data_IF_518166461878
#
_entry.id   IF_518166461878
#
_cell.length_a   1.000
_cell.length_b   1.000
_cell.length_c   1.000
_cell.angle_alpha   90.00
_cell.angle_beta   90.00
_cell.angle_gamma   90.00
#
_symmetry.space_group_name_H-M   'P 1'
#
loop_
_entity.id
_entity.type
_entity.pdbx_description
1 polymer ?
#
# COMPACT_ATOMS: atom_id res chain seq x y z
N UNK A 1 27.53 -18.84 -22.80
CA UNK A 1 26.70 -19.31 -23.80
C UNK A 1 25.40 -18.74 -22.43
N UNK A 2 24.45 -18.09 -23.40
CA UNK A 2 23.53 -17.51 -22.86
C UNK A 2 22.38 -19.17 -22.78
N UNK A 3 22.11 -19.36 -21.51
CA UNK A 3 20.92 -20.22 -21.42
C UNK A 3 19.59 -19.14 -21.38
N UNK A 4 18.85 -18.70 -22.61
CA UNK A 4 17.54 -17.95 -22.42
C UNK A 4 16.65 -19.01 -22.43
N UNK A 5 16.21 -19.26 -20.75
CA UNK A 5 15.46 -19.40 -20.35
C UNK A 5 13.94 -19.58 -21.32
N UNK A 6 13.45 -20.13 -21.72
CA UNK A 6 12.02 -20.17 -22.24
C UNK A 6 10.66 -19.79 -21.74
N UNK A 7 11.14 -18.65 -22.07
CA UNK A 7 9.86 -17.38 -21.38
C UNK A 7 8.99 -17.62 -22.77
N UNK A 8 7.94 -18.31 -22.66
CA UNK A 8 6.92 -18.67 -23.55
C UNK A 8 6.27 -19.41 -23.69
N UNK A 9 5.47 -20.16 -22.77
CA UNK A 9 4.78 -21.11 -22.80
C UNK A 9 4.15 -20.84 -21.81
N UNK A 10 2.88 -20.43 -21.47
CA UNK A 10 1.70 -20.78 -21.11
C UNK A 10 1.18 -21.71 -20.51
N UNK A 11 1.96 -22.74 -20.67
CA UNK A 11 1.42 -23.81 -19.46
C UNK A 11 1.95 -23.62 -18.13
N UNK A 12 0.99 -23.80 -17.46
CA UNK A 12 0.98 -23.80 -16.19
C UNK A 12 1.38 -25.75 -15.37
N UNK A 13 2.06 -25.58 -14.58
CA UNK A 13 2.92 -26.96 -14.19
C UNK A 13 1.85 -27.68 -13.04
N UNK A 14 1.55 -28.69 -13.56
CA UNK A 14 0.54 -29.26 -13.29
C UNK A 14 0.20 -29.90 -11.77
N UNK A 15 1.75 -29.67 -11.00
CA UNK A 15 2.01 -29.97 -9.96
C UNK A 15 1.55 -28.66 -9.18
N UNK A 16 0.74 -28.89 -7.97
CA UNK A 16 -0.19 -27.71 -7.11
C UNK A 16 1.33 -26.54 -6.37
N UNK A 17 2.13 -27.42 -6.28
CA UNK A 17 2.98 -26.83 -5.59
C UNK A 17 4.15 -26.07 -6.56
N UNK A 18 4.75 -26.46 -7.76
CA UNK A 18 5.20 -25.45 -8.67
C UNK A 18 4.15 -24.60 -9.23
N UNK A 19 2.61 -25.00 -9.10
CA UNK A 19 1.87 -23.59 -10.09
C UNK A 19 1.94 -22.40 -9.02
N UNK A 20 1.64 -22.84 -7.44
CA UNK A 20 1.77 -21.88 -6.08
C UNK A 20 3.16 -21.05 -6.54
N UNK A 21 4.41 -21.60 -6.80
CA UNK A 21 5.56 -20.80 -6.74
C UNK A 21 6.12 -20.08 -7.91
N UNK A 22 5.37 -20.84 -8.85
CA UNK A 22 5.22 -20.15 -10.22
C UNK A 22 4.10 -18.45 -10.48
N UNK A 23 3.03 -18.50 -9.63
CA UNK A 23 1.88 -17.49 -9.27
C UNK A 23 2.55 -16.88 -8.26
N UNK A 24 3.04 -17.19 -7.34
CA UNK A 24 3.75 -16.14 -5.89
C UNK A 24 5.37 -15.46 -6.94
N UNK A 25 6.15 -16.19 -7.40
CA UNK A 25 7.08 -15.70 -7.97
C UNK A 25 7.34 -13.98 -7.48
N UNK A 26 6.55 -12.86 -7.96
CA UNK A 26 6.50 -11.66 -8.16
C UNK A 26 5.72 -11.30 -6.80
N UNK A 27 6.03 -11.82 -5.79
CA UNK A 27 5.54 -11.37 -3.98
C UNK A 27 6.41 -9.99 -3.99
N UNK A 28 5.65 -9.18 -3.30
CA UNK A 28 6.79 -8.02 -2.57
C UNK A 28 7.15 -8.76 -1.28
N UNK A 29 8.84 -8.33 -1.18
CA UNK A 29 9.49 -8.74 0.03
C UNK A 29 8.66 -7.74 0.92
N UNK A 30 9.04 -8.40 2.65
CA UNK A 30 8.12 -7.22 3.44
C UNK A 30 9.63 -5.91 3.98
N UNK A 31 10.66 -6.47 3.40
CA UNK A 31 11.92 -5.26 3.29
C UNK A 31 11.50 -3.77 2.08
N UNK A 32 11.36 -4.35 1.17
CA UNK A 32 10.89 -3.66 0.00
C UNK A 32 9.77 -2.56 0.08
N UNK A 33 9.18 -2.64 1.34
CA UNK A 33 8.53 -1.61 1.68
C UNK A 33 8.91 -0.54 2.02
N UNK A 34 10.38 -0.75 2.69
CA UNK A 34 11.07 1.20 2.87
C UNK A 34 11.02 1.82 1.14
N UNK A 35 11.04 1.16 0.35
CA UNK A 35 11.06 1.79 -1.03
C UNK A 35 9.11 2.79 -1.06
N UNK A 36 8.63 2.67 -0.59
CA UNK A 36 7.19 3.36 -0.11
C UNK A 36 8.12 4.89 -0.17
N UNK A 37 8.68 5.42 1.25
CA UNK A 37 9.01 6.50 1.21
C UNK A 37 10.69 6.74 0.60
N UNK A 38 11.61 5.90 0.44
CA UNK A 38 12.60 6.24 -0.13
C UNK A 38 13.41 5.44 -1.28
N UNK A 39 12.95 5.82 -2.40
CA UNK A 39 13.37 5.44 -3.94
C UNK A 39 14.27 4.88 -3.85
N UNK A 40 14.24 3.56 -4.42
CA UNK A 40 15.67 2.97 -5.31
C UNK A 40 16.93 2.84 -3.97
N UNK A 41 16.47 2.51 -3.35
CA UNK A 41 16.95 1.79 -1.42
C UNK A 41 17.64 0.69 -1.71
N UNK A 42 17.02 -0.45 -2.68
CA UNK A 42 17.44 -1.83 -2.80
C UNK A 42 18.39 -1.72 -4.57
N UNK A 43 18.57 -0.69 -5.14
CA UNK A 43 19.08 -0.20 -6.21
C UNK A 43 18.07 0.14 -7.37
N UNK A 44 18.45 -0.11 -8.70
CA UNK A 44 17.35 0.78 -9.39
C UNK A 44 16.85 -0.20 -10.68
N UNK A 45 18.02 -1.24 -11.09
CA UNK A 45 17.66 -2.22 -12.06
C UNK A 45 18.61 -3.43 -12.54
N UNK A 46 18.49 -4.39 -12.69
CA UNK A 46 18.86 -5.99 -12.53
C UNK A 46 20.36 -5.37 -13.67
N UNK A 47 20.14 -4.90 -14.77
CA UNK A 47 21.37 -4.44 -15.68
C UNK A 47 22.13 -2.84 -15.80
N UNK A 48 21.81 -2.28 -14.90
CA UNK A 48 22.46 -1.00 -14.21
C UNK A 48 24.02 -1.43 -13.19
N UNK A 49 24.98 -1.21 -14.01
CA UNK A 49 26.46 -1.19 -13.33
C UNK A 49 26.80 -0.45 -12.45
N UNK A 50 25.98 0.60 -12.31
CA UNK A 50 26.06 1.98 -11.42
C UNK A 50 25.36 1.62 -10.44
N UNK A 51 24.51 1.06 -10.38
CA UNK A 51 23.26 0.72 -9.07
C UNK A 51 22.65 -0.47 -9.31
N UNK A 52 22.97 -1.59 -9.29
CA UNK A 52 22.31 -3.06 -9.43
C UNK A 52 21.47 -3.51 -8.12
N UNK A 53 20.14 -3.39 -8.61
CA UNK A 53 19.21 -4.27 -7.90
C UNK A 53 19.90 -5.57 -7.40
N UNK A 54 19.84 -5.11 -5.66
CA UNK A 54 20.06 -6.35 -5.01
C UNK A 54 19.07 -6.46 -3.95
N UNK A 55 17.38 -6.39 -4.05
CA UNK A 55 16.57 -6.67 -3.48
C UNK A 55 16.26 -7.70 -3.80
N UNK A 56 15.02 -8.06 -3.06
CA UNK A 56 14.50 -9.94 -3.29
C UNK A 56 13.25 -10.10 -4.25
N UNK A 57 12.80 -9.23 -4.83
CA UNK A 57 11.48 -9.19 -5.70
C UNK A 57 11.91 -9.96 -6.90
N UNK A 58 11.32 -11.36 -7.57
CA UNK A 58 11.71 -11.53 -8.08
C UNK A 58 12.71 -13.68 -8.23
N UNK A 59 13.27 -13.42 -6.90
CA UNK A 59 13.75 -14.26 -6.67
C UNK A 59 12.62 -15.84 -6.21
N UNK A 60 13.39 -16.55 -6.55
CA UNK A 60 12.55 -18.19 -6.31
C UNK A 60 12.30 -18.53 -4.99
N UNK A 61 11.76 -19.58 -4.02
CA UNK A 61 11.65 -19.70 -2.74
C UNK A 61 13.11 -20.53 -2.40
N UNK A 62 13.58 -21.27 -3.33
CA UNK A 62 15.36 -21.40 -3.71
C UNK A 62 16.22 -20.96 -3.88
N UNK A 63 15.69 -19.47 -3.99
CA UNK A 63 16.73 -18.64 -4.61
C UNK A 63 18.14 -19.09 -3.83
N UNK A 64 18.41 -19.35 -2.76
CA UNK A 64 20.14 -19.23 -1.96
C UNK A 64 20.47 -20.38 -2.20
N UNK A 65 19.68 -21.91 -2.59
CA UNK A 65 20.23 -22.93 -3.20
C UNK A 65 20.53 -22.94 -4.84
N UNK A 66 19.89 -22.42 -5.50
CA UNK A 66 19.33 -23.00 -7.14
C UNK A 66 20.23 -21.48 -7.93
N UNK A 67 20.44 -20.17 -7.36
CA UNK A 67 20.08 -19.07 -7.67
C UNK A 67 19.35 -18.72 -9.46
N UNK A 68 18.24 -19.61 -8.78
CA UNK A 68 16.92 -19.23 -10.14
C UNK A 68 15.97 -18.59 -9.78
N UNK A 69 15.62 -17.65 -10.44
CA UNK A 69 14.42 -16.44 -10.17
C UNK A 69 14.74 -15.54 -11.54
N UNK A 70 13.21 -15.20 -11.58
CA UNK A 70 13.27 -13.67 -12.77
C UNK A 70 13.56 -12.69 -12.03
N UNK A 71 14.81 -11.98 -11.65
CA UNK A 71 15.01 -10.90 -11.38
C UNK A 71 14.56 -9.91 -11.92
N UNK A 72 13.84 -8.57 -11.20
CA UNK A 72 12.81 -7.91 -12.02
C UNK A 72 13.92 -6.91 -13.02
N UNK A 73 13.63 -6.74 -14.09
CA UNK A 73 14.29 -6.02 -14.94
C UNK A 73 13.73 -4.54 -15.53
N UNK A 74 12.45 -4.28 -14.86
CA UNK A 74 11.60 -3.08 -15.62
C UNK A 74 10.72 -2.79 -14.48
N UNK A 75 10.55 -3.31 -13.21
CA UNK A 75 10.12 -2.76 -12.06
C UNK A 75 11.32 -2.13 -11.31
N UNK A 76 11.48 -0.17 -11.73
CA UNK A 76 12.43 0.51 -10.66
C UNK A 76 12.08 0.50 -9.63
N UNK A 77 10.70 1.02 -9.24
CA UNK A 77 10.94 0.87 -7.25
C UNK A 77 9.33 1.30 -7.18
N UNK A 78 9.30 0.58 -5.85
CA UNK A 78 7.45 1.29 -5.51
C UNK A 78 7.29 2.02 -5.11
N UNK A 79 7.90 2.67 -5.47
CA UNK A 79 7.96 4.69 -3.93
C UNK A 79 6.48 5.03 -4.51
N UNK A 80 5.92 5.39 -3.09
CA UNK A 80 4.41 5.98 -3.49
C UNK A 80 4.36 7.67 -3.03
N UNK A 81 5.88 8.14 -3.15
CA UNK A 81 5.44 9.13 -2.75
C UNK A 81 5.65 9.90 -1.55
N UNK A 82 6.02 10.74 -0.74
CA UNK A 82 6.52 10.92 0.81
C UNK A 82 5.38 12.06 1.09
N UNK A 83 5.13 13.13 0.06
CA UNK A 83 3.73 14.17 0.01
C UNK A 83 2.57 13.33 0.05
N UNK A 84 2.55 11.98 -0.73
CA UNK A 84 1.14 11.70 -0.76
C UNK A 84 0.80 10.55 0.56
N UNK A 85 1.93 10.14 0.71
CA UNK A 85 1.81 9.41 1.85
C UNK A 85 1.55 10.13 3.52
N UNK A 86 2.34 11.40 3.33
CA UNK A 86 1.56 12.61 4.59
C UNK A 86 0.45 13.01 4.46
N UNK A 87 -0.01 13.33 2.95
CA UNK A 87 -2.08 13.72 2.99
C UNK A 87 -2.45 12.13 3.85
N UNK A 88 -1.96 11.59 2.89
CA UNK A 88 -3.03 9.80 3.18
C UNK A 88 -2.78 9.73 4.92
N UNK A 89 -1.49 10.01 5.41
CA UNK A 89 -1.53 9.65 6.96
C UNK A 89 -2.39 11.18 7.92
N UNK A 90 -2.43 12.05 7.29
CA UNK A 90 -3.13 13.21 7.52
C UNK A 90 -4.82 12.91 7.26
N UNK A 91 -4.90 12.31 6.52
CA UNK A 91 -6.56 11.81 6.23
C UNK A 91 -6.81 10.63 7.44
N UNK A 92 -5.88 9.81 7.94
CA UNK A 92 -6.15 8.88 8.65
C UNK A 92 -6.43 9.32 10.19
N UNK A 93 -5.47 10.39 10.63
CA UNK A 93 -5.39 11.27 11.63
C UNK A 93 -7.12 11.76 11.96
N UNK A 94 -7.55 12.36 10.77
CA UNK A 94 -8.82 12.75 10.92
C UNK A 94 -9.42 11.84 11.26
N UNK A 95 -9.99 10.80 10.53
CA UNK A 95 -10.53 9.63 10.66
C UNK A 95 -10.38 8.67 11.89
N UNK A 96 -9.55 9.17 12.45
CA UNK A 96 -9.52 8.17 13.89
C UNK A 96 -9.93 9.22 15.06
N UNK A 97 -10.11 10.26 14.49
CA UNK A 97 -10.87 11.63 15.68
C UNK A 97 -11.52 12.08 15.87
N UNK A 98 -12.53 11.91 16.67
CA UNK A 98 -14.10 11.82 17.21
C UNK A 98 -15.30 12.62 16.43
N UNK A 99 -15.95 12.08 16.55
CA UNK A 99 -17.22 12.78 15.51
C UNK A 99 -17.31 14.07 15.43
N UNK A 100 -17.61 15.11 14.39
CA UNK A 100 -17.53 16.23 14.32
C UNK A 100 -16.42 16.60 13.36
N UNK A 101 -15.71 15.96 12.91
CA UNK A 101 -14.40 16.60 12.44
C UNK A 101 -14.26 16.34 11.42
N UNK A 102 -15.37 15.34 10.18
CA UNK A 102 -15.93 15.47 8.92
C UNK A 102 -16.68 14.93 9.16
N UNK A 103 -17.61 14.85 7.86
CA UNK A 103 -18.98 14.75 7.66
C UNK A 103 -19.02 12.89 6.99
N UNK A 104 -20.24 12.77 8.25
CA UNK A 104 -20.30 10.89 7.96
C UNK A 104 -20.12 10.18 6.54
N UNK A 105 -20.59 10.49 5.52
CA UNK A 105 -20.33 9.97 4.42
C UNK A 105 -18.87 10.24 3.91
N UNK A 106 -18.40 11.40 4.21
CA UNK A 106 -17.01 11.47 3.76
C UNK A 106 -15.83 10.62 4.64
N UNK A 107 -16.81 10.58 5.97
CA UNK A 107 -15.73 9.55 6.97
C UNK A 107 -15.70 8.15 6.60
N UNK A 108 -17.36 7.48 5.67
CA UNK A 108 -17.59 5.78 5.58
C UNK A 108 -16.29 5.62 4.04
N UNK A 109 -16.45 6.98 3.44
CA UNK A 109 -15.74 6.97 1.96
C UNK A 109 -13.86 6.41 2.47
N UNK A 110 -13.49 7.26 3.72
CA UNK A 110 -12.31 7.82 3.68
C UNK A 110 -11.83 6.28 4.59
N UNK A 111 -12.79 5.33 5.15
CA UNK A 111 -12.37 3.94 5.89
C UNK A 111 -12.31 3.23 4.67
N UNK A 112 -13.38 3.25 3.56
CA UNK A 112 -13.53 2.42 2.38
C UNK A 112 -11.66 2.18 1.71
N UNK A 113 -11.69 3.40 1.72
CA UNK A 113 -10.34 3.92 0.55
C UNK A 113 -9.18 3.54 1.22
N UNK A 114 -9.02 3.67 2.78
CA UNK A 114 -7.95 3.30 3.55
C UNK A 114 -7.74 1.32 3.60
N UNK A 115 -8.71 1.28 3.86
CA UNK A 115 -9.06 -0.39 3.85
C UNK A 115 -8.12 -1.18 2.66
N UNK A 116 -9.06 -0.18 1.51
CA UNK A 116 -8.70 -1.12 -0.17
C UNK A 116 -6.97 -0.40 -0.03
N UNK A 117 -7.03 0.35 0.18
CA UNK A 117 -4.92 0.81 0.39
C UNK A 117 -3.78 -0.40 1.19
N UNK A 118 -4.85 -0.70 2.66
CA UNK A 118 -4.04 -1.93 3.16
C UNK A 118 -4.25 -3.09 2.53
N UNK A 119 -5.61 -3.39 2.49
CA UNK A 119 -5.72 -4.82 2.00
C UNK A 119 -4.94 -5.31 0.48
N UNK A 120 -4.54 -4.07 -0.41
CA UNK A 120 -4.08 -4.49 -1.72
C UNK A 120 -2.43 -4.31 -1.33
N UNK A 121 -2.15 -3.27 -0.26
CA UNK A 121 -1.02 -3.73 0.11
C UNK A 121 -0.32 -5.34 0.25
N UNK A 122 -1.34 -5.65 1.65
CA UNK A 122 -1.34 -7.28 2.31
C UNK A 122 -1.30 -7.88 0.62
N UNK A 123 -2.02 -7.54 -0.32
CA UNK A 123 -1.92 -8.76 -1.79
C UNK A 123 -0.60 -8.80 -2.55
N UNK A 124 -0.26 -7.67 -2.07
CA UNK A 124 0.87 -7.47 -3.12
C UNK A 124 2.21 -8.54 -2.50
N UNK A 125 2.06 -8.45 -1.03
CA UNK A 125 3.02 -9.08 0.06
C UNK A 125 3.08 -10.67 -0.80
N UNK A 126 1.90 -10.79 -1.57
CA UNK A 126 1.55 -12.60 -2.09
C UNK A 126 2.20 -13.49 -0.95
N UNK A 127 3.23 -14.62 -1.43
CA UNK A 127 3.39 -15.54 -0.49
C UNK A 127 4.57 -15.03 0.65
N UNK A 128 4.33 -13.71 0.90
CA UNK A 128 4.84 -13.57 2.12
C UNK A 128 3.93 -12.80 3.58
N UNK A 129 2.61 -13.11 3.13
CA UNK A 129 1.84 -12.79 3.75
C UNK A 129 0.54 -14.21 3.64
N UNK A 130 0.04 -14.05 4.82
CA UNK A 130 -0.84 -15.59 4.99
C UNK A 130 -2.45 -15.20 4.22
N UNK A 131 -2.75 -13.79 4.05
CA UNK A 131 -3.84 -13.51 3.24
C UNK A 131 -3.80 -13.65 1.85
N UNK A 132 -2.78 -13.75 1.49
CA UNK A 132 -2.86 -14.36 0.10
C UNK A 132 -3.18 -15.59 -0.89
N UNK A 133 -2.30 -16.20 0.69
CA UNK A 133 -2.81 -18.01 0.67
C UNK A 133 -4.29 -17.99 0.54
N UNK A 134 -5.28 -17.51 1.34
CA UNK A 134 -6.57 -17.76 2.04
C UNK A 134 -7.36 -17.31 0.25
N UNK A 135 -6.94 -16.12 -0.45
CA UNK A 135 -7.14 -15.82 -1.45
C UNK A 135 -7.30 -16.75 -2.85
N UNK A 136 -6.09 -17.21 -2.44
CA UNK A 136 -5.51 -18.05 -4.00
C UNK A 136 -6.22 -19.56 -3.82
N UNK A 137 -7.05 -20.25 -2.38
CA UNK A 137 -8.16 -20.80 -2.31
C UNK A 137 -9.45 -20.72 -3.03
N UNK A 138 -9.26 -19.60 -3.45
CA UNK A 138 -10.74 -19.12 -4.24
C UNK A 138 -11.01 -19.54 -5.75
N UNK A 139 -11.87 -20.22 -6.08
CA UNK A 139 -11.79 -20.64 -7.76
C UNK A 139 -11.57 -18.97 -8.23
N UNK A 140 -10.69 -19.05 -9.55
CA UNK A 140 -10.10 -18.48 -10.64
C UNK A 140 -9.12 -17.92 -10.02
N UNK A 141 -9.03 -17.81 -9.22
CA UNK A 141 -7.65 -16.71 -8.40
C UNK A 141 -6.42 -16.93 -8.67
N UNK A 142 -6.14 -18.52 -8.82
CA UNK A 142 -5.70 -19.25 -8.73
C UNK A 142 -4.33 -18.74 -10.24
N UNK A 143 -5.24 -18.04 -11.27
CA UNK A 143 -4.99 -17.59 -12.44
C UNK A 143 -4.26 -16.08 -12.53
N UNK A 144 -4.36 -15.69 -11.42
CA UNK A 144 -3.86 -14.27 -11.02
C UNK A 144 -2.38 -14.68 -10.35
N UNK A 145 -1.28 -14.00 -11.94
CA UNK A 145 0.25 -14.26 -11.55
C UNK A 145 0.42 -13.08 -11.19
N UNK A 146 1.56 -13.08 -10.34
CA UNK A 146 2.64 -11.80 -9.73
C UNK A 146 1.42 -10.87 -8.89
N UNK A 147 1.74 -11.41 -7.68
CA UNK A 147 0.95 -10.22 -6.70
C UNK A 147 1.41 -8.91 -6.66
N UNK A 148 2.84 -8.70 -6.42
CA UNK A 148 2.90 -7.60 -6.98
C UNK A 148 2.31 -6.33 -7.83
N UNK A 149 1.48 -6.88 -9.29
CA UNK A 149 0.42 -6.35 -10.03
C UNK A 149 -0.54 -5.33 -8.81
N UNK A 150 -0.52 -6.09 -7.57
CA UNK A 150 -1.86 -5.41 -6.61
C UNK A 150 -1.32 -4.08 -6.59
N UNK A 151 -0.05 -3.62 -6.49
CA UNK A 151 0.84 -2.44 -6.72
C UNK A 151 -0.36 -1.46 -6.95
N UNK A 152 -0.55 -1.62 -8.41
CA UNK A 152 -1.83 -0.91 -9.13
C UNK A 152 -2.51 -0.13 -8.75
N UNK A 153 -3.29 -1.32 -7.94
CA UNK A 153 -4.35 -1.08 -6.78
C UNK A 153 -3.61 -0.26 -6.01
N UNK A 154 -2.77 -0.18 -5.37
CA UNK A 154 -2.39 0.52 -4.29
C UNK A 154 -2.15 1.98 -4.78
N UNK A 155 -1.51 1.98 -5.48
CA UNK A 155 -1.55 3.73 -6.35
C UNK A 155 -2.61 3.93 -6.73
N UNK A 156 -3.73 3.46 -7.42
CA UNK A 156 -5.16 3.90 -7.33
C UNK A 156 -5.87 4.51 -5.97
N UNK A 157 -5.78 3.83 -4.95
CA UNK A 157 -6.58 3.81 -3.45
C UNK A 157 -5.65 5.31 -2.77
N UNK A 158 -3.87 5.10 -2.96
CA UNK A 158 -3.41 5.91 -2.28
C UNK A 158 -3.48 7.27 -3.43
N UNK A 159 -4.21 7.73 -4.18
CA UNK A 159 -4.47 8.93 -5.43
C UNK A 159 -5.67 9.73 -4.77
N UNK A 160 -6.70 8.44 -4.43
CA UNK A 160 -7.91 8.96 -3.82
C UNK A 160 -7.75 9.35 -2.57
N UNK A 161 -7.05 8.66 -1.36
CA UNK A 161 -6.56 8.81 0.14
C UNK A 161 -6.13 10.28 -0.22
N UNK A 162 -4.83 10.44 -0.98
CA UNK A 162 -4.24 11.75 -1.23
C UNK A 162 -5.15 13.03 -1.33
N UNK A 163 -6.22 12.71 -2.62
CA UNK A 163 -7.39 14.00 -2.56
C UNK A 163 -8.09 14.34 -1.43
N UNK A 164 -8.86 12.95 -0.90
CA UNK A 164 -9.34 13.36 0.29
C UNK A 164 -8.56 13.98 1.27
N UNK A 165 -7.55 13.57 1.62
CA UNK A 165 -6.64 14.28 2.26
C UNK A 165 -6.40 15.86 2.49
N UNK A 166 -6.03 16.06 1.01
CA UNK A 166 -5.96 17.30 0.65
C UNK A 166 -6.92 18.34 0.90
N UNK A 167 -8.45 17.54 0.16
CA UNK A 167 -9.50 18.31 0.38
C UNK A 167 -9.76 18.32 2.03
N UNK A 168 -9.51 17.48 2.77
CA UNK A 168 -9.70 17.83 4.73
C UNK A 168 -8.67 18.87 5.05
N UNK A 169 -7.19 19.12 4.19
CA UNK A 169 -6.53 20.02 4.78
C UNK A 169 -6.64 21.43 4.39
N UNK A 170 -7.33 21.43 2.92
CA UNK A 170 -7.94 22.79 3.12
C UNK A 170 -9.24 23.57 3.44
N UNK A 171 -10.01 22.19 4.06
CA UNK A 171 -11.38 22.88 5.26
C UNK A 171 -11.00 23.37 6.64
N UNK A 172 -9.71 22.55 6.69
CA UNK A 172 -9.07 22.41 7.94
C UNK A 172 -8.39 24.09 8.23
N UNK A 173 -7.66 24.35 7.19
CA UNK A 173 -7.48 25.37 6.96
C UNK A 173 -8.42 26.89 6.95
N UNK A 174 -9.12 26.85 5.95
CA UNK A 174 -9.96 27.20 5.49
C UNK A 174 -11.00 27.77 6.68
N UNK A 175 -11.31 26.60 7.61
CA UNK A 175 -12.54 26.89 8.81
C UNK A 175 -11.66 27.92 9.28
N UNK A 176 -12.91 29.42 9.42
CA UNK A 176 -12.74 30.24 10.68
C UNK A 176 -12.45 29.98 11.57
N UNK A 177 -11.81 30.11 12.16
CA UNK A 177 -11.33 29.77 13.99
C UNK A 177 -13.21 30.54 14.92
N UNK A 178 -13.36 28.97 14.87
CA UNK A 178 -15.04 29.00 15.73
C UNK A 178 -14.15 30.01 17.28
N UNK A 179 -15.17 31.19 16.84
CA UNK A 179 -15.28 32.17 18.29
C UNK A 179 -15.27 31.44 19.67
N UNK A 180 -14.74 31.62 20.80
CA UNK A 180 -14.20 31.19 21.36
C UNK A 180 -15.93 31.01 22.06
N UNK A 181 -16.26 29.61 22.56
CA UNK A 181 -17.38 29.72 23.00
C UNK A 181 -17.82 31.20 24.27
N UNK A 182 -18.46 32.09 23.84
CA UNK A 182 -18.87 33.24 24.97
C UNK A 182 -19.36 32.63 26.24
N UNK A 183 -18.29 33.00 27.09
CA UNK A 183 -19.02 32.94 28.52
C UNK A 183 -20.54 33.11 29.07
N UNK A 184 -21.15 31.94 29.24
CA UNK A 184 -22.67 32.22 29.51
C UNK A 184 -23.03 33.41 30.35
N UNK A 185 -23.24 34.36 30.54
CA UNK A 185 -23.63 35.48 31.47
C UNK A 185 -24.38 35.12 32.59
N UNK A 186 -25.20 34.25 32.64
CA UNK A 186 -25.85 33.72 33.40
C UNK A 186 -25.09 33.11 34.57
N UNK A 187 -23.65 32.34 34.74
CA UNK A 187 -23.55 31.69 35.78
C UNK A 187 -22.61 32.98 36.70
N UNK A 188 -22.86 34.42 36.79
CA UNK A 188 -22.46 35.13 37.47
C UNK A 188 -23.50 35.61 38.70
N UNK A 189 -24.62 35.42 38.55
CA UNK A 189 -25.73 35.84 39.31
C UNK A 189 -26.27 34.89 40.36
N UNK A 190 -24.98 34.20 41.24
CA UNK A 190 -25.75 33.33 42.24
C UNK A 190 -25.13 32.98 43.46
N UNK A 191 -24.47 34.70 43.56
CA UNK A 191 -23.26 34.24 45.28
C UNK A 191 -23.69 36.16 45.26
N UNK A 192 -25.06 36.13 46.11
CA UNK A 192 -25.44 37.43 46.64
C UNK A 192 -26.63 36.87 47.52
N UNK A 193 -26.78 36.40 48.69
CA UNK A 193 -27.97 36.38 49.89
C UNK A 193 -26.95 36.83 51.14
N UNK A 194 -27.86 37.41 52.02
CA UNK A 194 -26.54 37.83 53.02
C UNK A 194 -26.85 36.67 54.44
#
# INVERSE_FOLDING_TARGET
>A
RSQQATAGTGVQPDDPVKKWEFSTNWSLPPGELLEFVAPCIYGNESGDAGAPYWGKLGQSLRWEETRQGLMNLRQHTVYLGIIQLLLAFYLLVRLIRPAGALPEIARGWGWFWWAAFVVCVLLALGRNFPLYRVIYALPFVDSIRAPVKFMHLVEVALAVVCAMGLDTLFRDIMAPALPAPEADPSSKSGKQQP
#
